data_IF_082117721355
#
_entry.id   IF_082117721355
#
_cell.length_a   1.000
_cell.length_b   1.000
_cell.length_c   1.000
_cell.angle_alpha   90.00
_cell.angle_beta   90.00
_cell.angle_gamma   90.00
#
_symmetry.space_group_name_H-M   'P 1'
#
loop_
_entity.id
_entity.type
_entity.pdbx_description
1 polymer ?
#
# COMPACT_ATOMS: atom_id res chain seq x y z
N UNK A 1 -28.13 -13.74 -38.93
CA UNK A 1 -28.08 -12.48 -37.88
C UNK A 1 -29.28 -12.77 -37.50
N UNK A 2 -29.84 -13.02 -36.87
CA UNK A 2 -31.29 -13.64 -36.31
C UNK A 2 -31.10 -12.20 -34.47
N UNK A 3 -31.46 -11.25 -35.05
CA UNK A 3 -32.26 -10.37 -34.37
C UNK A 3 -33.15 -9.74 -33.39
N UNK A 4 -32.82 -9.95 -32.34
CA UNK A 4 -33.80 -10.58 -31.41
C UNK A 4 -34.46 -8.86 -30.89
N UNK A 5 -35.57 -8.74 -32.10
CA UNK A 5 -36.37 -7.69 -31.76
C UNK A 5 -37.25 -7.50 -30.96
N UNK A 6 -36.43 -7.45 -29.48
CA UNK A 6 -37.45 -7.33 -28.21
C UNK A 6 -38.49 -6.28 -28.37
N UNK A 7 -39.77 -6.40 -28.41
CA UNK A 7 -41.03 -5.69 -28.68
C UNK A 7 -40.78 -4.83 -27.15
N UNK A 8 -41.57 -3.34 -27.27
CA UNK A 8 -41.40 -2.61 -26.07
C UNK A 8 -42.44 -3.07 -24.97
N UNK A 9 -43.39 -4.01 -25.05
CA UNK A 9 -44.08 -4.50 -24.02
C UNK A 9 -43.38 -5.52 -23.57
N UNK A 10 -41.97 -6.37 -24.06
CA UNK A 10 -41.17 -7.32 -23.83
C UNK A 10 -40.07 -6.50 -22.33
N UNK A 11 -39.83 -5.33 -23.12
CA UNK A 11 -38.82 -3.95 -21.95
C UNK A 11 -39.57 -3.67 -20.74
N UNK A 12 -40.73 -3.42 -21.16
CA UNK A 12 -41.74 -3.34 -19.65
C UNK A 12 -42.04 -4.08 -19.09
N UNK A 13 -42.61 -5.34 -19.50
CA UNK A 13 -42.47 -6.44 -18.55
C UNK A 13 -41.26 -6.99 -17.40
N UNK A 14 -39.98 -6.88 -18.59
CA UNK A 14 -38.20 -7.13 -17.49
C UNK A 14 -38.21 -5.78 -16.76
N UNK A 15 -38.60 -4.59 -16.94
CA UNK A 15 -38.20 -3.48 -16.62
C UNK A 15 -39.17 -3.33 -14.71
N UNK A 16 -40.28 -3.63 -14.97
CA UNK A 16 -41.44 -4.23 -14.19
C UNK A 16 -40.87 -5.18 -12.82
N UNK A 17 -40.28 -6.52 -13.92
CA UNK A 17 -40.15 -7.33 -12.86
C UNK A 17 -38.66 -7.25 -12.09
N UNK A 18 -37.80 -6.44 -12.96
CA UNK A 18 -36.67 -5.94 -12.13
C UNK A 18 -37.02 -5.18 -10.97
N UNK A 19 -37.75 -3.96 -11.10
CA UNK A 19 -38.01 -3.13 -10.31
C UNK A 19 -38.69 -3.70 -8.84
N UNK A 20 -39.75 -4.78 -9.41
CA UNK A 20 -40.54 -6.11 -8.20
C UNK A 20 -39.07 -6.53 -7.72
N UNK A 21 -37.95 -7.24 -8.04
CA UNK A 21 -36.99 -7.81 -7.76
C UNK A 21 -35.97 -7.00 -6.52
N UNK A 22 -35.61 -5.91 -6.81
CA UNK A 22 -34.92 -4.89 -6.32
C UNK A 22 -36.03 -4.09 -4.89
N UNK A 23 -37.36 -4.23 -5.24
CA UNK A 23 -37.71 -4.11 -3.97
C UNK A 23 -37.90 -5.51 -3.03
N UNK A 24 -38.05 -6.32 -3.37
CA UNK A 24 -38.34 -7.08 -2.51
C UNK A 24 -36.43 -7.43 -2.04
N UNK A 25 -35.59 -7.18 -2.37
CA UNK A 25 -34.45 -7.11 -2.06
C UNK A 25 -33.99 -6.26 -1.04
N UNK A 26 -34.12 -4.87 -1.40
CA UNK A 26 -34.44 -4.41 -0.28
C UNK A 26 -35.38 -4.30 0.81
N UNK A 27 -36.51 -5.24 0.63
CA UNK A 27 -37.23 -5.60 1.91
C UNK A 27 -36.75 -6.54 2.63
N UNK A 28 -36.11 -7.78 2.08
CA UNK A 28 -34.80 -8.57 2.47
C UNK A 28 -34.05 -8.04 3.18
N UNK A 29 -33.46 -7.16 3.00
CA UNK A 29 -32.09 -5.96 3.38
C UNK A 29 -32.72 -5.65 4.26
N UNK A 30 -34.23 -4.78 4.87
CA UNK A 30 -34.02 -4.47 5.82
C UNK A 30 -34.99 -5.01 6.65
N UNK A 31 -35.45 -5.84 6.55
CA UNK A 31 -35.74 -7.40 7.46
C UNK A 31 -34.50 -8.02 8.28
N UNK A 32 -33.40 -8.15 7.57
CA UNK A 32 -32.07 -8.78 7.97
C UNK A 32 -31.95 -7.69 8.88
N UNK A 33 -31.78 -6.31 8.30
CA UNK A 33 -30.72 -5.22 9.55
C UNK A 33 -32.13 -4.94 11.08
N UNK A 34 -33.33 -5.50 10.50
CA UNK A 34 -34.36 -5.57 12.10
C UNK A 34 -34.35 -6.24 12.79
N UNK A 35 -33.80 -7.60 12.59
CA UNK A 35 -33.40 -8.90 12.91
C UNK A 35 -32.45 -8.89 13.74
N UNK A 36 -31.34 -8.31 13.22
CA UNK A 36 -30.11 -7.90 13.82
C UNK A 36 -29.96 -7.07 15.51
N UNK A 37 -29.20 -7.79 16.40
CA UNK A 37 -28.84 -8.06 17.70
C UNK A 37 -28.16 -6.39 17.64
N UNK A 38 -29.04 -5.37 18.59
CA UNK A 38 -28.39 -3.77 18.83
C UNK A 38 -27.19 -3.75 19.03
N UNK A 39 -26.63 -5.14 19.76
CA UNK A 39 -25.14 -5.20 19.96
C UNK A 39 -24.35 -6.64 19.63
N UNK A 40 -23.51 -6.24 19.16
CA UNK A 40 -22.58 -7.64 18.82
C UNK A 40 -22.74 -8.82 19.88
N UNK A 41 -22.56 -9.81 19.56
CA UNK A 41 -22.44 -10.84 20.71
C UNK A 41 -21.10 -11.10 20.74
N UNK A 42 -20.63 -12.02 22.06
CA UNK A 42 -19.23 -12.21 22.88
C UNK A 42 -18.69 -12.44 21.69
N UNK A 43 -18.93 -13.95 20.55
CA UNK A 43 -18.71 -14.78 19.74
C UNK A 43 -18.22 -13.66 18.20
N UNK A 44 -19.14 -12.75 18.40
CA UNK A 44 -18.79 -12.18 17.17
C UNK A 44 -17.85 -11.20 17.36
N UNK A 45 -17.57 -10.85 18.47
CA UNK A 45 -15.90 -9.89 18.73
C UNK A 45 -15.22 -11.00 18.73
N UNK A 46 -15.30 -11.68 19.31
CA UNK A 46 -13.55 -12.48 19.45
C UNK A 46 -13.32 -13.06 18.13
N UNK A 47 -14.45 -13.83 17.07
CA UNK A 47 -13.81 -13.84 15.76
C UNK A 47 -13.61 -12.52 15.40
N UNK A 48 -13.95 -11.12 15.14
CA UNK A 48 -13.44 -10.07 14.52
C UNK A 48 -11.90 -9.89 15.54
N UNK A 49 -11.53 -9.84 16.32
CA UNK A 49 -10.01 -10.18 16.90
C UNK A 49 -9.47 -10.83 16.30
N UNK A 50 -9.77 -12.43 16.25
CA UNK A 50 -9.11 -13.47 15.22
C UNK A 50 -8.64 -12.89 13.99
N UNK A 51 -9.84 -12.07 13.03
CA UNK A 51 -10.06 -11.74 11.85
C UNK A 51 -8.66 -10.92 11.91
N UNK A 52 -8.58 -9.83 12.36
CA UNK A 52 -7.83 -8.37 12.47
C UNK A 52 -6.56 -8.71 12.60
N UNK A 53 -6.07 -9.68 13.90
CA UNK A 53 -5.00 -10.32 14.41
C UNK A 53 -4.20 -10.84 12.71
N UNK A 54 -5.13 -11.77 12.37
CA UNK A 54 -4.97 -12.47 11.25
C UNK A 54 -4.29 -11.65 10.21
N UNK A 55 -4.86 -10.78 10.27
CA UNK A 55 -4.86 -9.45 8.63
C UNK A 55 -3.66 -9.00 8.99
N UNK A 56 -2.97 -8.25 10.13
CA UNK A 56 -1.99 -8.35 10.44
C UNK A 56 -1.21 -8.68 10.42
N UNK A 57 -0.73 -10.06 10.56
CA UNK A 57 0.22 -11.54 10.76
C UNK A 57 0.39 -11.72 9.13
N UNK A 58 -1.00 -11.85 8.16
CA UNK A 58 -0.77 -11.78 6.99
C UNK A 58 0.08 -10.96 6.33
N UNK A 59 -0.90 -9.96 6.27
CA UNK A 59 0.40 -8.39 6.05
C UNK A 59 2.12 -8.44 6.03
N UNK A 60 2.36 -8.76 7.51
CA UNK A 60 3.91 -8.67 7.65
C UNK A 60 4.37 -10.11 7.37
N UNK A 61 4.13 -11.19 7.41
CA UNK A 61 4.92 -11.93 7.02
C UNK A 61 4.82 -12.52 5.13
N UNK A 62 3.78 -11.53 4.55
CA UNK A 62 3.58 -12.24 3.40
C UNK A 62 4.38 -11.23 2.04
N UNK A 63 4.72 -10.04 2.60
CA UNK A 63 5.40 -8.87 1.92
C UNK A 63 6.62 -9.65 1.77
N UNK A 64 7.40 -8.94 0.82
CA UNK A 64 8.63 -9.55 0.09
C UNK A 64 9.55 -8.26 0.01
N UNK A 65 9.08 -6.93 0.66
CA UNK A 65 9.27 -5.91 0.96
C UNK A 65 11.24 -5.21 0.77
N UNK A 66 11.53 -6.34 1.60
CA UNK A 66 13.27 -6.27 2.02
C UNK A 66 13.77 -6.67 0.97
N UNK A 67 13.29 -8.03 0.19
CA UNK A 67 13.71 -8.39 -0.50
C UNK A 67 14.23 -7.89 -2.07
N UNK A 68 12.78 -7.42 -2.63
CA UNK A 68 12.66 -6.25 -3.75
C UNK A 68 13.30 -5.26 -3.52
N UNK A 69 13.62 -4.74 -2.28
CA UNK A 69 14.34 -3.28 -2.22
C UNK A 69 15.49 -3.67 -2.13
N UNK A 70 16.04 -4.83 -1.63
CA UNK A 70 17.42 -5.10 -1.81
C UNK A 70 17.88 -5.45 -3.01
N UNK A 71 16.94 -6.01 -4.17
CA UNK A 71 17.35 -6.14 -5.71
C UNK A 71 17.44 -5.06 -6.25
N UNK A 72 16.53 -4.11 -5.63
CA UNK A 72 16.20 -2.33 -6.51
C UNK A 72 17.80 -2.15 -6.38
N UNK A 73 18.11 -1.82 -4.84
CA UNK A 73 19.23 -1.16 -4.27
C UNK A 73 20.47 -1.29 -4.89
N UNK A 74 20.86 -2.82 -4.99
CA UNK A 74 21.95 -3.61 -5.60
C UNK A 74 21.99 -3.17 -7.30
N UNK A 75 20.99 -2.86 -7.54
CA UNK A 75 20.99 -2.22 -9.32
C UNK A 75 21.25 -0.41 -9.64
N UNK A 76 21.52 -0.11 -8.22
CA UNK A 76 21.79 1.52 -8.30
C UNK A 76 22.87 1.85 -9.01
N UNK A 77 23.78 0.98 -9.08
CA UNK A 77 25.63 1.68 -9.42
C UNK A 77 25.29 1.46 -10.96
N UNK A 78 24.48 0.19 -11.51
CA UNK A 78 24.37 0.10 -13.27
C UNK A 78 22.90 0.69 -13.52
N UNK A 79 22.15 1.52 -12.77
CA UNK A 79 21.46 2.81 -13.48
C UNK A 79 21.79 4.00 -13.81
N UNK A 80 22.74 4.26 -12.67
CA UNK A 80 23.73 5.33 -12.58
C UNK A 80 24.74 5.42 -13.74
N UNK A 81 25.65 4.25 -13.54
CA UNK A 81 26.56 4.50 -14.72
C UNK A 81 26.02 4.57 -16.15
N UNK A 82 24.50 4.21 -16.20
CA UNK A 82 24.07 4.26 -18.05
C UNK A 82 23.17 5.75 -17.67
N UNK A 83 23.40 6.38 -17.05
CA UNK A 83 22.88 7.76 -16.59
C UNK A 83 21.52 7.68 -17.05
N UNK A 84 20.69 6.79 -15.88
CA UNK A 84 19.05 6.02 -16.00
C UNK A 84 18.86 6.56 -14.71
N UNK A 85 19.35 7.82 -13.61
CA UNK A 85 19.04 8.19 -12.01
C UNK A 85 17.71 7.98 -12.14
N UNK A 86 17.07 8.72 -12.88
CA UNK A 86 15.77 8.91 -13.49
C UNK A 86 14.51 7.88 -13.22
N UNK A 87 15.20 6.93 -13.70
CA UNK A 87 14.33 5.81 -13.55
C UNK A 87 14.71 4.87 -12.48
N UNK A 88 16.03 4.88 -12.26
CA UNK A 88 16.20 4.15 -10.42
C UNK A 88 15.12 5.08 -9.82
N UNK A 89 15.27 6.67 -9.43
CA UNK A 89 13.97 7.24 -8.50
C UNK A 89 13.00 6.79 -8.79
N UNK A 90 12.12 6.36 -10.05
CA UNK A 90 10.76 6.00 -9.99
C UNK A 90 10.49 5.02 -9.73
N UNK A 91 11.40 3.56 -10.03
CA UNK A 91 11.23 2.26 -8.78
C UNK A 91 11.55 2.48 -7.77
N UNK A 92 12.51 3.40 -6.96
CA UNK A 92 12.08 3.69 -5.36
C UNK A 92 11.29 3.99 -4.99
N UNK A 93 10.21 5.35 -5.56
CA UNK A 93 9.37 6.07 -5.32
C UNK A 93 8.36 4.96 -5.29
N UNK A 94 8.41 3.65 -6.08
CA UNK A 94 7.33 2.62 -6.46
C UNK A 94 7.26 1.90 -5.47
N UNK A 95 8.64 1.38 -5.35
CA UNK A 95 8.82 0.73 -3.63
C UNK A 95 8.04 1.30 -2.43
N UNK A 96 8.41 3.13 -2.61
CA UNK A 96 7.69 3.98 -1.48
C UNK A 96 6.40 3.62 -0.96
N UNK A 97 5.78 3.69 -2.17
CA UNK A 97 4.20 3.92 -2.13
C UNK A 97 3.92 2.25 -1.72
N UNK A 98 4.43 1.36 -2.41
CA UNK A 98 3.65 0.37 -2.07
C UNK A 98 3.84 -0.35 -0.17
N UNK A 99 5.56 0.40 0.03
CA UNK A 99 5.50 0.39 1.87
C UNK A 99 4.86 0.88 2.49
N UNK A 100 4.51 2.30 2.45
CA UNK A 100 3.26 3.25 2.40
C UNK A 100 1.92 2.57 2.81
N UNK A 101 1.55 1.94 1.59
CA UNK A 101 0.06 0.97 1.26
C UNK A 101 -0.08 0.12 2.11
N UNK A 102 1.08 -0.68 2.99
CA UNK A 102 1.62 -1.76 3.96
C UNK A 102 1.48 -1.34 5.24
N UNK A 103 2.34 0.22 5.41
CA UNK A 103 1.83 0.48 7.10
C UNK A 103 0.13 0.91 7.11
N UNK A 104 -0.55 1.75 6.09
CA UNK A 104 -1.55 2.07 6.14
C UNK A 104 -2.45 0.78 6.46
N UNK A 105 -2.09 -0.59 6.11
CA UNK A 105 -3.13 -1.63 5.67
C UNK A 105 -2.79 -2.48 7.19
N UNK A 106 -1.66 -2.09 8.14
CA UNK A 106 -1.44 -2.53 9.33
C UNK A 106 -1.85 -1.83 10.42
N UNK A 107 -2.03 -0.18 10.14
CA UNK A 107 -2.53 0.30 11.28
C UNK A 107 -4.11 0.57 11.07
N UNK A 108 -4.40 0.22 10.22
CA UNK A 108 -6.81 0.06 9.94
C UNK A 108 -6.86 -0.98 10.54
N UNK A 109 -5.85 -2.13 10.05
CA UNK A 109 -6.11 -3.36 10.66
C UNK A 109 -5.89 -3.91 13.02
N UNK A 110 -4.67 -2.50 12.80
CA UNK A 110 -4.73 -2.47 14.12
C UNK A 110 -5.59 -1.75 15.35
N UNK A 111 -6.05 -0.47 14.47
CA UNK A 111 -7.25 0.16 15.05
C UNK A 111 -8.42 -0.72 15.24
N UNK A 112 -8.77 -1.47 13.85
CA UNK A 112 -9.84 -2.61 13.77
C UNK A 112 -9.80 -3.55 15.09
N UNK A 113 -8.54 -3.92 15.75
CA UNK A 113 -8.27 -4.81 16.66
C UNK A 113 -8.65 -4.18 18.04
N UNK A 114 -7.99 -2.57 18.04
CA UNK A 114 -8.29 -1.88 19.39
C UNK A 114 -9.57 -1.92 20.04
N UNK A 115 -10.07 -1.45 18.64
CA UNK A 115 -12.07 -1.29 18.58
C UNK A 115 -12.94 -2.38 19.00
N UNK A 116 -11.93 -3.28 18.42
CA UNK A 116 -12.32 -4.99 19.34
C UNK A 116 -12.38 -5.09 20.47
N UNK A 117 -11.06 -4.47 20.96
CA UNK A 117 -11.07 -5.20 22.74
C UNK A 117 -11.72 -4.33 23.24
N UNK A 118 -12.03 -2.96 22.77
CA UNK A 118 -13.13 -1.52 23.68
C UNK A 118 -14.54 -2.45 23.63
N UNK A 119 -14.93 -2.76 22.54
CA UNK A 119 -15.81 -3.09 22.17
C UNK A 119 -16.53 -4.36 23.18
N UNK A 120 -15.54 -5.46 23.30
CA UNK A 120 -15.73 -6.37 24.30
C UNK A 120 -15.33 -6.04 25.96
N UNK A 121 -14.36 -5.08 26.14
CA UNK A 121 -15.16 -4.43 27.26
C UNK A 121 -15.84 -4.12 27.77
N UNK A 122 -17.13 -3.08 26.86
CA UNK A 122 -18.20 -2.67 26.84
C UNK A 122 -19.46 -3.72 27.06
N UNK A 123 -19.08 -5.19 26.24
CA UNK A 123 -19.95 -6.35 26.51
C UNK A 123 -19.85 -6.73 28.14
N UNK A 124 -18.63 -6.83 28.34
CA UNK A 124 -18.43 -7.28 29.79
C UNK A 124 -19.05 -6.03 31.21
N UNK A 125 -18.77 -5.06 30.42
CA UNK A 125 -19.87 -3.78 31.41
C UNK A 125 -21.20 -3.79 31.43
N UNK A 126 -21.44 -4.46 30.29
CA UNK A 126 -23.21 -4.42 30.07
C UNK A 126 -23.92 -5.69 30.40
N UNK A 127 -22.48 -6.69 30.94
CA UNK A 127 -23.02 -7.94 31.70
C UNK A 127 -23.51 -9.14 30.33
N UNK A 128 -23.25 -8.46 29.45
CA UNK A 128 -23.40 -9.49 28.39
C UNK A 128 -22.52 -10.30 27.82
N UNK A 129 -21.81 -10.08 28.24
CA UNK A 129 -20.06 -10.93 27.99
C UNK A 129 -19.59 -11.19 29.65
N UNK A 130 -18.36 -12.38 29.86
CA UNK A 130 -18.23 -12.96 31.20
C UNK A 130 -16.99 -12.84 31.04
N UNK A 131 -16.16 -12.30 32.51
CA UNK A 131 -15.05 -11.11 32.27
C UNK A 131 -13.77 -12.81 32.46
N UNK A 132 -14.32 -14.27 32.73
CA UNK A 132 -13.58 -15.15 32.93
C UNK A 132 -13.53 -15.68 31.29
N UNK A 133 -14.31 -15.54 30.59
CA UNK A 133 -14.43 -15.75 29.05
C UNK A 133 -13.49 -15.25 28.71
N UNK A 134 -13.37 -14.03 28.26
CA UNK A 134 -12.22 -13.02 28.37
C UNK A 134 -10.51 -13.35 28.42
N UNK A 135 -10.80 -13.57 29.65
CA UNK A 135 -9.53 -13.93 30.30
C UNK A 135 -8.82 -15.57 29.33
N UNK A 136 -9.91 -16.42 29.08
CA UNK A 136 -9.66 -17.24 28.24
C UNK A 136 -9.29 -17.12 27.06
N UNK A 137 -9.93 -16.18 26.53
CA UNK A 137 -9.80 -16.11 24.86
C UNK A 137 -8.74 -15.29 24.96
N UNK A 138 -8.30 -14.46 25.94
CA UNK A 138 -6.71 -13.92 25.58
C UNK A 138 -5.30 -14.83 25.76
N UNK A 139 -5.82 -15.70 26.53
CA UNK A 139 -4.85 -16.67 26.57
C UNK A 139 -4.51 -17.88 25.25
N UNK A 140 -5.66 -17.77 24.49
CA UNK A 140 -5.98 -18.02 23.15
C UNK A 140 -4.55 -17.73 21.87
N UNK A 141 -4.37 -18.43 20.96
CA UNK A 141 -2.88 -17.70 20.13
C UNK A 141 -3.80 -17.99 18.55
N UNK A 142 -3.00 -17.45 17.52
CA UNK A 142 -3.79 -17.37 16.14
C UNK A 142 -2.17 -17.44 15.45
N UNK A 143 -2.19 -18.44 14.68
CA UNK A 143 -1.01 -18.54 14.00
C UNK A 143 0.62 -18.23 14.95
N UNK A 144 0.21 -18.72 16.13
CA UNK A 144 1.42 -18.78 17.33
C UNK A 144 1.37 -16.88 17.59
N UNK A 145 0.79 -16.63 17.58
CA UNK A 145 0.72 -15.31 17.93
C UNK A 145 -0.55 -14.99 18.90
N UNK A 146 -0.29 -14.80 20.36
CA UNK A 146 -1.40 -14.68 21.08
C UNK A 146 -1.95 -13.43 21.25
N UNK A 147 -3.57 -13.70 21.82
CA UNK A 147 -4.67 -12.60 21.51
C UNK A 147 -4.80 -11.71 22.75
N UNK A 148 -3.71 -11.69 23.78
CA UNK A 148 -3.75 -10.49 24.84
C UNK A 148 -3.44 -9.75 23.77
N UNK A 149 -3.68 -8.20 24.62
CA UNK A 149 -4.12 -6.79 23.84
C UNK A 149 -2.78 -6.06 23.90
N UNK A 150 -1.94 -6.47 25.24
CA UNK A 150 -0.60 -5.82 25.66
C UNK A 150 0.30 -6.39 24.44
N UNK A 151 0.15 -7.76 24.27
CA UNK A 151 1.33 -8.27 23.06
C UNK A 151 1.03 -8.28 22.20
N UNK A 152 -0.27 -8.10 21.41
CA UNK A 152 -0.89 -7.31 20.01
C UNK A 152 -0.16 -6.00 19.48
N UNK A 153 -1.04 -4.59 20.83
CA UNK A 153 -0.25 -3.61 20.33
C UNK A 153 0.69 -3.26 20.24
N UNK A 154 1.95 -4.45 21.12
CA UNK A 154 3.35 -4.11 21.19
C UNK A 154 3.84 -4.78 19.88
N UNK A 155 3.49 -6.27 19.61
CA UNK A 155 3.81 -6.54 18.06
C UNK A 155 3.36 -4.93 16.98
N UNK A 156 2.38 -5.23 16.60
CA UNK A 156 2.16 -4.39 16.18
C UNK A 156 3.06 -2.88 15.89
N UNK A 157 3.02 -2.48 16.57
CA UNK A 157 3.30 -0.99 16.80
C UNK A 157 5.41 -1.33 16.49
N UNK A 158 6.31 -2.73 16.56
CA UNK A 158 7.16 -2.77 16.22
C UNK A 158 7.08 -2.74 14.77
N UNK A 159 6.14 -3.73 14.45
CA UNK A 159 6.29 -3.68 12.87
C UNK A 159 6.36 -2.40 12.25
N UNK A 160 5.50 -1.42 12.75
CA UNK A 160 5.22 0.00 12.37
C UNK A 160 6.58 1.04 12.45
N UNK A 161 7.05 0.54 13.45
CA UNK A 161 8.50 1.21 13.65
C UNK A 161 9.27 0.50 12.98
N UNK A 162 9.37 -0.70 12.32
CA UNK A 162 10.22 -1.14 11.61
C UNK A 162 10.18 -0.32 10.16
N UNK A 163 9.19 -0.41 9.74
CA UNK A 163 7.96 -0.11 8.57
C UNK A 163 8.83 1.90 8.15
N UNK A 164 8.33 2.21 8.96
CA UNK A 164 8.87 3.76 9.40
C UNK A 164 10.65 4.27 9.38
N UNK A 165 11.01 3.09 9.43
CA UNK A 165 12.54 3.35 9.65
C UNK A 165 13.20 2.56 7.98
N UNK A 166 12.11 1.83 7.51
CA UNK A 166 12.52 1.67 6.31
C UNK A 166 12.35 2.33 4.99
N UNK A 167 11.22 3.14 5.36
CA UNK A 167 10.75 4.31 4.65
C UNK A 167 11.73 5.19 4.41
N UNK A 168 12.22 5.74 5.78
CA UNK A 168 13.72 6.63 5.52
C UNK A 168 14.50 6.42 4.75
N UNK A 169 14.96 5.07 5.06
CA UNK A 169 15.67 4.26 4.23
C UNK A 169 15.36 5.03 2.67
N UNK A 170 14.63 4.65 2.22
CA UNK A 170 14.16 4.70 0.89
C UNK A 170 13.79 6.16 0.47
N UNK A 171 13.55 6.71 1.58
CA UNK A 171 13.43 8.13 0.97
C UNK A 171 15.19 9.07 1.15
N UNK A 172 16.17 8.61 1.92
CA UNK A 172 17.07 8.94 1.71
C UNK A 172 17.60 8.32 -0.44
N UNK A 173 17.51 6.73 -0.46
CA UNK A 173 17.88 6.44 -2.01
C UNK A 173 16.98 7.21 -3.03
N UNK A 174 15.50 7.76 -2.75
CA UNK A 174 15.46 8.94 -3.64
C UNK A 174 16.07 10.24 -3.69
N UNK A 175 16.28 10.60 -2.63
CA UNK A 175 17.49 11.73 -2.73
C UNK A 175 18.58 11.69 -2.96
N UNK A 176 19.16 10.88 -2.91
CA UNK A 176 20.54 10.60 -3.46
C UNK A 176 20.35 10.38 -5.32
N UNK A 177 19.66 9.49 -5.81
CA UNK A 177 18.84 9.78 -7.47
C UNK A 177 18.54 11.15 -8.19
N UNK A 178 18.22 11.69 -7.16
CA UNK A 178 17.44 13.02 -7.67
C UNK A 178 18.74 14.18 -7.52
N UNK A 179 20.05 14.05 -6.41
CA UNK A 179 20.89 14.27 -6.91
C UNK A 179 22.01 14.34 -8.16
N UNK A 180 22.18 13.16 -8.55
CA UNK A 180 22.49 12.29 -9.63
C UNK A 180 21.80 12.82 -10.67
N UNK A 181 20.62 12.67 -10.72
CA UNK A 181 19.93 13.29 -11.70
C UNK A 181 20.09 14.98 -12.32
N UNK A 182 20.28 15.70 -11.24
CA UNK A 182 20.61 16.93 -11.21
C UNK A 182 22.28 16.97 -11.60
N UNK A 183 23.15 16.16 -11.71
CA UNK A 183 24.23 15.80 -12.03
C UNK A 183 24.53 15.76 -13.59
N UNK A 184 23.68 14.60 -13.77
CA UNK A 184 23.23 13.96 -15.28
C UNK A 184 22.88 15.18 -16.17
N UNK A 185 21.70 15.96 -15.85
CA UNK A 185 21.24 17.18 -16.57
C UNK A 185 22.28 18.65 -16.66
N UNK A 186 22.99 18.16 -15.84
CA UNK A 186 24.41 19.71 -15.81
C UNK A 186 25.44 18.48 -16.67
N UNK A 187 25.19 17.60 -18.02
CA UNK A 187 25.91 16.96 -18.65
C UNK A 187 26.46 17.94 -19.77
N UNK A 188 27.23 19.07 -19.67
CA UNK A 188 27.78 19.85 -19.47
C UNK A 188 29.26 19.26 -20.69
N UNK A 189 28.80 17.89 -20.40
CA UNK A 189 30.24 17.14 -21.29
C UNK A 189 29.96 17.53 -22.85
N UNK A 190 27.98 17.79 -23.13
CA UNK A 190 27.90 17.81 -24.46
C UNK A 190 28.46 19.40 -25.04
N UNK A 191 28.24 20.55 -23.79
CA UNK A 191 28.79 21.72 -24.03
C UNK A 191 30.24 21.66 -24.08
N UNK A 192 30.71 21.16 -23.21
CA UNK A 192 32.11 21.11 -23.08
C UNK A 192 32.75 20.78 -24.84
N UNK A 193 32.21 19.23 -25.29
CA UNK A 193 32.81 18.97 -26.34
C UNK A 193 32.07 19.52 -27.71
N UNK A 194 31.47 20.47 -27.38
CA UNK A 194 31.01 21.74 -28.50
C UNK A 194 31.57 22.55 -28.55
N UNK A 195 32.42 22.88 -27.37
CA UNK A 195 33.06 24.12 -26.83
C UNK A 195 34.93 23.65 -26.99
N UNK A 196 35.19 22.23 -27.35
CA UNK A 196 36.63 22.12 -27.64
C UNK A 196 36.29 21.88 -29.18
N UNK A 197 35.42 21.28 -29.44
CA UNK A 197 35.52 21.34 -31.30
C UNK A 197 35.34 22.61 -31.41
N UNK A 198 34.54 23.67 -31.25
CA UNK A 198 34.39 24.83 -31.56
C UNK A 198 35.79 25.74 -31.46
N UNK A 199 36.30 25.57 -30.23
CA UNK A 199 38.21 25.89 -30.50
C UNK A 199 39.11 25.27 -31.31
N UNK A 200 38.98 24.24 -31.62
CA UNK A 200 39.62 23.48 -32.14
C UNK A 200 39.29 23.82 -33.70
N UNK A 201 38.17 24.48 -34.58
CA UNK A 201 37.74 24.94 -35.22
C UNK A 201 37.98 26.38 -35.79
N UNK A 202 38.01 26.96 -34.48
CA UNK A 202 39.17 28.55 -34.62
C UNK A 202 40.55 28.68 -34.69
N UNK A 203 40.73 27.79 -34.24
CA UNK A 203 42.51 27.52 -33.62
C UNK A 203 42.82 26.55 -35.65
N UNK A 204 41.83 26.20 -35.96
CA UNK A 204 42.50 25.67 -37.45
C UNK A 204 42.19 27.15 -39.09
N UNK A 205 41.28 27.58 -38.52
CA UNK A 205 40.76 29.00 -39.35
C UNK A 205 42.00 29.83 -39.20
N UNK A 206 42.55 29.99 -37.97
CA UNK A 206 43.51 31.21 -37.84
C UNK A 206 44.76 30.33 -38.31
N UNK A 207 45.20 29.25 -38.04
CA UNK A 207 46.47 28.73 -38.84
C UNK A 207 46.58 28.45 -39.98
N UNK A 208 45.20 28.35 -40.95
CA UNK A 208 44.92 28.37 -42.84
C UNK A 208 45.11 29.83 -42.86
N UNK A 209 44.61 31.00 -42.18
CA UNK A 209 45.19 32.66 -42.50
C UNK A 209 46.12 32.82 -42.22
N UNK A 210 47.00 32.24 -41.39
CA UNK A 210 48.36 32.85 -41.65
C UNK A 210 49.41 32.12 -42.54
N UNK A 211 48.93 30.83 -42.88
CA UNK A 211 49.55 30.49 -43.99
C UNK A 211 49.61 31.53 -45.46
N UNK A 212 48.41 31.79 -45.72
CA UNK A 212 48.10 32.11 -47.11
C UNK A 212 47.92 33.81 -47.28
N UNK A 213 48.90 34.21 -45.88
CA UNK A 213 49.81 35.89 -45.92
C UNK A 213 50.81 35.69 -46.08
#
# INVERSE_FOLDING_TARGET
MDGNNETYDDLFKKRKAEEQRLINELRRKRACVRLAPALPTEDDVQTKIKQFVRSVLYITKSNQLQDDAAELFAQKLHFFARREAALYKCKVENLRMTVQGIIEKIRGAAEAVSMSYDTYELLILAKTAAEESRAKFFNEDVDGVTLDPVFVGDFTRKELDFLDEFLKRIDGEITEAAQVMAAEDHGSFHDEIMDAIKQCKESMIEMCESMNA
#
